data_IF_419895389394
#
_entry.id   IF_419895389394
#
_cell.length_a   1.000
_cell.length_b   1.000
_cell.length_c   1.000
_cell.angle_alpha   90.00
_cell.angle_beta   90.00
_cell.angle_gamma   90.00
#
_symmetry.space_group_name_H-M   'P 1'
#
loop_
_entity.id
_entity.type
_entity.pdbx_description
1 polymer ?
#
# COMPACT_ATOMS: atom_id res chain seq x y z
N UNK A 1 -1.49 -13.48 12.74
CA UNK A 1 -0.16 -14.64 11.28
C UNK A 1 0.57 -13.18 10.74
N UNK A 2 0.35 -12.24 10.22
CA UNK A 2 0.75 -11.14 9.16
C UNK A 2 2.68 -10.88 10.02
N UNK A 3 2.31 -10.20 11.16
CA UNK A 3 3.43 -9.57 11.42
C UNK A 3 4.43 -10.65 12.63
N UNK A 4 3.88 -11.74 12.61
CA UNK A 4 4.89 -13.09 12.96
C UNK A 4 5.30 -13.78 11.70
N UNK A 5 4.52 -13.92 10.59
CA UNK A 5 4.94 -14.53 9.14
C UNK A 5 5.92 -13.32 9.12
N UNK A 6 6.13 -12.19 8.46
CA UNK A 6 7.13 -11.03 8.77
C UNK A 6 8.78 -11.40 9.02
N UNK A 7 8.33 -11.86 10.29
CA UNK A 7 10.15 -11.80 11.23
C UNK A 7 10.09 -13.54 10.99
N UNK A 8 8.93 -14.11 10.42
CA UNK A 8 9.84 -15.93 9.97
C UNK A 8 10.04 -15.27 8.26
N UNK A 9 10.08 -14.89 7.92
CA UNK A 9 10.69 -14.62 6.34
C UNK A 9 12.19 -13.81 6.64
N UNK A 10 11.52 -12.64 7.76
CA UNK A 10 13.44 -12.48 7.75
C UNK A 10 14.56 -13.72 8.68
N UNK A 11 14.09 -14.28 8.86
CA UNK A 11 14.59 -15.70 9.35
C UNK A 11 14.93 -16.79 8.84
N UNK A 12 13.88 -17.08 7.68
CA UNK A 12 14.22 -17.42 6.60
C UNK A 12 14.87 -17.06 5.42
N UNK A 13 15.52 -16.26 5.36
CA UNK A 13 16.47 -15.66 4.72
C UNK A 13 17.82 -16.27 4.31
N UNK A 14 18.06 -16.97 5.18
CA UNK A 14 19.17 -17.93 5.20
C UNK A 14 18.92 -19.16 4.02
N UNK A 15 17.64 -19.37 3.30
CA UNK A 15 17.46 -20.43 2.85
C UNK A 15 17.67 -20.38 1.73
N UNK A 16 18.16 -19.01 1.03
CA UNK A 16 18.60 -18.49 -0.32
C UNK A 16 17.17 -18.26 -1.28
N UNK A 17 15.91 -18.68 -0.79
CA UNK A 17 14.84 -19.09 -1.69
C UNK A 17 15.01 -17.29 -2.52
N UNK A 18 14.84 -16.89 -3.69
CA UNK A 18 14.70 -15.57 -4.77
C UNK A 18 13.62 -15.37 -4.70
N UNK A 19 12.50 -15.86 -4.45
CA UNK A 19 10.94 -16.04 -3.79
C UNK A 19 10.99 -14.77 -2.39
N UNK A 20 11.56 -15.26 -1.50
CA UNK A 20 11.68 -14.27 -0.36
C UNK A 20 12.26 -13.47 -0.27
N UNK A 21 13.32 -12.99 -1.03
CA UNK A 21 14.03 -11.93 -1.19
C UNK A 21 13.44 -11.16 -2.22
N UNK A 22 12.42 -11.20 -2.89
CA UNK A 22 11.75 -10.29 -3.99
C UNK A 22 10.54 -9.81 -2.98
N UNK A 23 9.78 -10.57 -2.47
CA UNK A 23 8.74 -10.71 -0.92
C UNK A 23 9.36 -9.30 -0.18
N UNK A 24 10.62 -9.67 0.51
CA UNK A 24 11.17 -8.67 1.10
C UNK A 24 11.68 -7.03 0.32
N UNK A 25 12.20 -7.22 -0.56
CA UNK A 25 12.30 -6.29 -1.20
C UNK A 25 11.36 -4.94 -1.59
N UNK A 26 10.17 -5.88 -2.11
CA UNK A 26 9.11 -4.87 -2.25
C UNK A 26 8.28 -4.52 -1.27
N UNK A 27 8.28 -5.16 0.15
CA UNK A 27 7.84 -4.75 0.86
C UNK A 27 8.83 -3.64 1.49
N UNK A 28 10.27 -3.77 1.91
CA UNK A 28 11.05 -2.59 2.20
C UNK A 28 10.89 -1.37 1.02
N UNK A 29 11.10 -1.68 -0.21
CA UNK A 29 10.35 -0.29 -1.43
C UNK A 29 9.64 0.26 -0.85
N UNK A 30 8.42 -0.17 -0.64
CA UNK A 30 7.29 0.40 -0.58
C UNK A 30 7.24 1.04 0.92
N UNK A 31 8.08 0.39 2.46
CA UNK A 31 7.87 1.33 3.18
C UNK A 31 8.63 2.34 3.15
N UNK A 32 9.90 2.29 2.69
CA UNK A 32 10.55 3.34 1.87
C UNK A 32 9.68 4.75 1.58
N UNK A 33 9.31 4.43 0.26
CA UNK A 33 8.48 4.79 -0.31
C UNK A 33 7.08 6.18 0.46
N UNK A 34 6.98 5.08 0.73
CA UNK A 34 5.24 5.63 1.80
C UNK A 34 6.62 6.95 2.99
N UNK A 35 7.96 6.76 3.62
CA UNK A 35 8.42 7.18 4.78
C UNK A 35 8.96 8.29 4.19
N UNK A 36 9.56 8.34 2.63
CA UNK A 36 9.44 9.32 1.67
C UNK A 36 8.62 10.26 1.39
N UNK A 37 7.95 10.07 1.18
CA UNK A 37 6.56 10.69 0.49
C UNK A 37 5.90 11.72 1.97
N UNK A 38 5.94 10.92 2.79
CA UNK A 38 5.63 11.22 4.54
C UNK A 38 5.96 12.62 4.49
N UNK A 39 8.13 11.92 4.64
CA UNK A 39 8.59 13.81 4.86
C UNK A 39 8.97 14.26 3.94
N UNK A 40 8.20 14.41 3.13
CA UNK A 40 8.20 15.42 2.01
C UNK A 40 7.15 16.33 2.15
N UNK A 41 6.19 16.01 2.01
CA UNK A 41 4.52 16.10 2.92
C UNK A 41 4.69 16.66 3.75
N UNK A 42 5.27 16.78 4.95
CA UNK A 42 5.62 17.11 6.16
C UNK A 42 6.24 18.02 6.30
N UNK A 43 7.53 18.03 5.58
CA UNK A 43 8.48 19.36 4.99
C UNK A 43 7.27 20.85 4.67
N UNK A 44 6.84 20.64 3.45
CA UNK A 44 6.68 21.67 2.85
C UNK A 44 6.01 22.71 3.30
N UNK A 45 5.20 22.65 5.10
CA UNK A 45 4.77 23.80 5.35
C UNK A 45 5.37 24.06 6.94
N UNK A 46 6.15 22.90 7.37
CA UNK A 46 6.55 22.83 8.39
C UNK A 46 7.99 24.19 8.32
N UNK A 47 8.61 23.39 7.45
CA UNK A 47 9.95 24.57 7.31
C UNK A 47 9.89 25.61 7.07
N UNK A 48 8.43 25.99 6.44
CA UNK A 48 8.20 27.62 5.98
C UNK A 48 8.09 28.34 7.26
N UNK A 49 7.01 27.73 7.98
CA UNK A 49 7.09 28.35 9.12
C UNK A 49 7.72 28.21 10.12
N UNK A 50 8.83 27.52 10.16
CA UNK A 50 10.44 27.56 11.14
C UNK A 50 10.46 28.69 10.04
N UNK A 51 11.29 28.91 9.02
CA UNK A 51 11.88 30.08 8.96
C UNK A 51 10.91 31.35 8.38
N UNK A 52 9.92 31.66 9.04
CA UNK A 52 9.19 32.74 8.97
C UNK A 52 8.79 33.22 8.03
N UNK A 53 8.85 32.31 6.43
CA UNK A 53 8.64 32.64 5.44
C UNK A 53 7.21 31.90 5.25
N UNK A 54 6.10 31.66 5.62
CA UNK A 54 4.78 31.66 5.52
C UNK A 54 4.20 32.87 5.64
N UNK A 55 4.58 33.73 6.40
CA UNK A 55 4.10 34.98 6.57
C UNK A 55 3.83 36.03 5.48
N UNK A 56 5.34 36.12 4.82
CA UNK A 56 5.36 36.58 3.24
C UNK A 56 4.55 36.05 2.46
N UNK A 57 4.51 34.75 2.61
CA UNK A 57 3.39 34.59 1.31
C UNK A 57 2.08 34.72 1.74
N UNK A 58 1.41 34.47 2.63
CA UNK A 58 0.12 35.02 2.98
C UNK A 58 -0.25 36.04 3.04
N UNK A 59 0.93 37.22 2.92
CA UNK A 59 0.41 38.97 2.07
C UNK A 59 0.34 38.56 1.10
N UNK A 60 0.73 37.54 -0.13
CA UNK A 60 0.00 37.42 -1.42
C UNK A 60 -1.36 37.55 -1.75
N UNK A 61 -1.58 38.20 -3.16
CA UNK A 61 -2.92 37.82 -3.16
C UNK A 61 -3.70 36.69 -4.13
N UNK A 62 -3.42 35.38 -3.33
CA UNK A 62 -3.31 34.47 -3.59
C UNK A 62 -4.29 33.45 -2.31
N UNK A 63 -5.01 32.47 -3.21
CA UNK A 63 -6.20 31.80 -2.31
C UNK A 63 -5.44 30.60 -2.14
N UNK A 64 -5.69 30.15 -0.49
CA UNK A 64 -5.18 29.34 0.36
C UNK A 64 -5.15 28.24 -0.26
N UNK A 65 -6.87 27.66 -0.83
CA UNK A 65 -6.10 26.12 -1.86
C UNK A 65 -5.39 26.12 -2.83
N UNK A 66 -5.32 27.50 -3.59
CA UNK A 66 -4.12 27.95 -4.79
C UNK A 66 -2.62 28.04 -4.34
N UNK A 67 -2.40 27.86 -3.20
CA UNK A 67 -1.06 27.95 -2.31
C UNK A 67 -1.09 26.58 -2.01
N UNK A 68 -1.90 25.87 -1.36
CA UNK A 68 -1.50 24.37 -0.79
C UNK A 68 -1.17 23.85 -1.96
N UNK A 69 -1.78 23.91 -3.54
CA UNK A 69 -2.06 23.03 -4.67
C UNK A 69 -0.38 23.38 -5.22
N UNK A 70 0.08 24.58 -4.69
CA UNK A 70 1.29 25.18 -5.48
C UNK A 70 2.36 24.23 -4.88
N UNK A 71 2.46 24.47 -3.31
CA UNK A 71 3.39 23.50 -2.65
C UNK A 71 3.32 22.29 -2.88
N UNK A 72 1.85 21.54 -2.95
CA UNK A 72 1.47 19.99 -3.48
C UNK A 72 2.29 20.08 -4.74
N UNK A 73 2.68 20.68 -5.57
CA UNK A 73 2.86 19.62 -6.93
C UNK A 73 4.55 18.85 -7.03
N UNK A 74 5.18 19.61 -5.94
CA UNK A 74 7.11 19.34 -6.17
C UNK A 74 6.49 17.59 -5.70
N UNK A 75 5.11 17.54 -4.52
CA UNK A 75 5.33 16.48 -3.90
C UNK A 75 4.36 15.18 -5.10
N UNK A 76 3.19 15.81 -5.86
CA UNK A 76 3.02 15.06 -7.06
C UNK A 76 4.06 14.59 -7.94
N UNK A 77 5.01 15.07 -8.09
CA UNK A 77 5.97 14.59 -9.23
C UNK A 77 6.56 13.25 -8.64
N UNK A 78 7.06 13.60 -6.92
CA UNK A 78 7.62 12.65 -5.82
C UNK A 78 6.71 11.31 -6.07
N UNK A 79 5.60 11.53 -5.86
CA UNK A 79 4.72 10.27 -5.63
C UNK A 79 4.52 9.63 -7.56
N UNK A 80 4.39 10.35 -8.80
CA UNK A 80 4.36 9.81 -9.41
C UNK A 80 5.78 9.48 -9.96
N UNK A 81 6.87 9.45 -9.42
CA UNK A 81 7.66 8.95 -9.81
C UNK A 81 8.40 7.58 -8.64
N UNK A 82 7.37 7.62 -7.58
CA UNK A 82 7.53 6.25 -6.97
C UNK A 82 6.34 5.13 -7.79
N UNK A 83 5.23 5.72 -8.31
CA UNK A 83 4.39 5.10 -8.91
C UNK A 83 5.03 4.51 -9.62
N UNK A 84 6.33 5.08 -10.94
CA UNK A 84 6.88 4.59 -12.23
C UNK A 84 7.61 3.34 -11.49
N UNK A 85 8.50 3.98 -10.65
CA UNK A 85 9.48 3.18 -9.53
C UNK A 85 8.41 1.53 -9.30
N UNK A 86 7.51 1.89 -8.72
CA UNK A 86 7.07 0.51 -8.00
C UNK A 86 6.60 -0.07 -9.14
N UNK A 87 6.01 0.33 -10.63
CA UNK A 87 4.88 -0.43 -11.44
C UNK A 87 5.86 -1.10 -12.49
N UNK A 88 7.75 0.00 -12.27
CA UNK A 88 9.12 -1.25 -13.12
C UNK A 88 8.91 -2.05 -12.40
N UNK A 89 9.18 -2.20 -11.05
CA UNK A 89 9.11 -3.64 -9.86
C UNK A 89 8.60 -4.39 -10.09
N UNK A 90 7.08 -4.40 -10.23
CA UNK A 90 5.86 -5.16 -10.06
C UNK A 90 6.64 -5.77 -11.94
N UNK A 91 6.59 -5.20 -12.49
CA UNK A 91 6.49 -5.43 -14.44
C UNK A 91 7.94 -6.33 -14.60
N UNK A 92 8.99 -6.63 -13.56
CA UNK A 92 10.24 -7.01 -13.12
C UNK A 92 9.35 -8.58 -12.19
N UNK A 93 8.71 -8.44 -11.15
CA UNK A 93 8.33 -10.29 -10.50
C UNK A 93 7.71 -10.61 -11.13
N UNK A 94 6.45 -9.88 -12.62
CA UNK A 94 5.93 -10.77 -13.35
C UNK A 94 6.73 -11.05 -14.18
N UNK A 95 7.78 -10.67 -15.14
CA UNK A 95 8.51 -11.32 -15.78
C UNK A 95 8.88 -12.83 -14.91
N UNK A 96 10.12 -12.13 -14.06
CA UNK A 96 10.67 -13.61 -12.91
C UNK A 96 9.37 -15.09 -12.45
N UNK A 97 8.15 -14.02 -12.40
CA UNK A 97 7.54 -15.37 -11.57
C UNK A 97 6.92 -16.32 -12.89
N UNK A 98 7.01 -15.82 -14.28
CA UNK A 98 6.78 -16.49 -15.41
C UNK A 98 8.30 -17.80 -15.53
N UNK A 99 9.48 -17.05 -15.61
CA UNK A 99 10.50 -17.79 -14.83
C UNK A 99 10.43 -19.08 -14.45
N UNK A 100 10.10 -18.75 -13.41
CA UNK A 100 10.04 -20.01 -12.36
C UNK A 100 8.95 -20.81 -12.06
N UNK A 101 7.94 -20.40 -12.20
CA UNK A 101 6.32 -21.33 -13.26
C UNK A 101 7.47 -22.68 -14.11
N UNK A 102 8.19 -21.72 -14.98
CA UNK A 102 8.20 -22.82 -16.42
C UNK A 102 9.56 -23.52 -15.84
N UNK A 103 10.57 -23.32 -15.01
CA UNK A 103 11.26 -23.87 -14.88
C UNK A 103 11.17 -25.45 -13.65
N UNK A 104 10.50 -25.07 -12.58
CA UNK A 104 9.96 -25.84 -11.42
C UNK A 104 8.86 -26.57 -11.94
N UNK A 105 8.04 -26.26 -12.57
CA UNK A 105 6.74 -26.93 -13.20
C UNK A 105 6.98 -27.52 -14.44
N UNK A 106 7.40 -27.25 -15.57
CA UNK A 106 7.59 -28.22 -16.84
C UNK A 106 8.03 -27.72 -17.90
N UNK A 107 9.71 -28.30 -17.92
CA UNK A 107 10.40 -28.68 -19.12
C UNK A 107 10.45 -30.16 -18.94
N UNK A 108 9.46 -30.64 -19.23
CA UNK A 108 9.86 -32.37 -19.15
C UNK A 108 11.50 -32.54 -20.09
N UNK A 109 12.49 -33.17 -18.78
CA UNK A 109 13.34 -34.10 -19.94
C UNK A 109 12.45 -35.03 -20.24
N UNK A 110 12.98 -35.65 -21.20
CA UNK A 110 12.08 -36.72 -22.62
C UNK A 110 12.29 -37.80 -21.94
N UNK A 111 12.77 -38.28 -20.70
CA UNK A 111 12.62 -39.41 -20.96
C UNK A 111 12.65 -40.39 -19.23
N UNK A 112 11.50 -39.66 -18.60
CA UNK A 112 10.57 -39.90 -17.71
C UNK A 112 8.97 -40.79 -18.32
N UNK A 113 8.85 -41.82 -18.77
CA UNK A 113 7.80 -42.31 -18.84
C UNK A 113 7.09 -42.84 -17.68
N UNK A 114 6.21 -42.11 -16.48
CA UNK A 114 5.33 -42.31 -15.50
C UNK A 114 4.66 -41.57 -14.67
N UNK A 115 3.53 -41.76 -15.07
CA UNK A 115 2.71 -40.77 -14.39
C UNK A 115 2.50 -39.50 -14.25
N UNK A 116 1.90 -39.20 -15.32
CA UNK A 116 0.53 -38.12 -15.93
C UNK A 116 -0.08 -37.50 -14.73
N UNK A 117 0.56 -36.83 -13.70
CA UNK A 117 -0.40 -35.94 -13.07
C UNK A 117 -0.54 -34.49 -13.94
N UNK A 118 -1.28 -34.18 -13.88
CA UNK A 118 -1.42 -32.44 -14.96
C UNK A 118 -0.96 -31.72 -14.91
N UNK A 119 0.38 -31.18 -15.64
CA UNK A 119 0.69 -29.80 -15.58
C UNK A 119 -0.90 -28.88 -16.02
N UNK A 120 -0.55 -28.24 -15.21
CA UNK A 120 -1.61 -27.08 -15.53
C UNK A 120 -1.17 -26.35 -16.63
N UNK A 121 -0.92 -26.24 -17.58
CA UNK A 121 -0.22 -25.53 -18.96
C UNK A 121 -1.12 -23.85 -18.50
N UNK A 122 0.06 -23.32 -18.21
CA UNK A 122 -0.11 -21.77 -18.58
C UNK A 122 -1.90 -21.47 -19.26
N UNK A 123 -2.60 -20.91 -18.20
CA UNK A 123 -3.89 -20.53 -18.75
C UNK A 123 -3.77 -19.21 -18.56
N UNK A 124 -4.63 -18.80 -19.66
CA UNK A 124 -5.25 -17.46 -19.37
C UNK A 124 -5.73 -16.72 -18.54
N UNK A 125 -6.58 -17.89 -17.62
CA UNK A 125 -7.06 -17.52 -16.11
C UNK A 125 -5.92 -17.31 -15.03
N UNK A 126 -4.79 -18.24 -15.22
CA UNK A 126 -3.78 -18.08 -14.74
C UNK A 126 -3.03 -16.15 -14.54
N UNK A 127 -3.04 -16.16 -16.12
CA UNK A 127 -2.31 -15.13 -16.40
C UNK A 127 -3.29 -14.11 -15.99
N UNK A 128 -4.73 -13.85 -16.38
CA UNK A 128 -5.29 -13.02 -15.69
C UNK A 128 -5.28 -12.75 -14.36
N UNK A 129 -5.34 -13.71 -13.33
CA UNK A 129 -5.06 -13.63 -12.39
C UNK A 129 -4.19 -12.98 -11.73
N UNK A 130 -3.00 -12.86 -12.22
CA UNK A 130 -1.28 -12.32 -11.86
C UNK A 130 -1.37 -10.85 -11.92
N UNK A 131 -2.39 -10.66 -13.21
CA UNK A 131 -2.31 -9.19 -13.57
C UNK A 131 -3.52 -8.85 -12.78
N UNK A 132 -4.62 -9.29 -12.18
CA UNK A 132 -5.43 -8.95 -11.30
C UNK A 132 -5.08 -8.21 -10.34
N UNK A 133 -4.26 -9.47 -9.82
CA UNK A 133 -3.08 -9.25 -7.77
C UNK A 133 -2.56 -8.30 -8.23
N UNK A 134 -2.10 -7.78 -9.31
CA UNK A 134 -0.71 -6.87 -9.50
C UNK A 134 -1.42 -5.22 -9.69
N UNK A 135 -2.19 -5.45 -10.91
CA UNK A 135 -3.20 -4.26 -10.34
C UNK A 135 -4.14 -3.73 -9.25
N UNK A 136 -4.37 -4.71 -8.40
CA UNK A 136 -5.07 -4.58 -7.28
C UNK A 136 -3.93 -3.81 -6.22
N UNK A 137 -2.72 -4.63 -6.01
CA UNK A 137 -2.04 -4.24 -5.27
C UNK A 137 -1.11 -2.61 -5.57
N UNK A 138 -0.97 -2.59 -7.05
CA UNK A 138 -0.89 -1.04 -7.63
C UNK A 138 -1.71 0.18 -7.33
N UNK A 139 -2.96 -0.09 -6.97
CA UNK A 139 -4.15 0.53 -6.68
C UNK A 139 -4.36 0.84 -4.82
N UNK A 140 -3.69 -0.47 -4.55
CA UNK A 140 -4.12 -0.25 -2.89
C UNK A 140 -2.95 0.60 -2.89
N UNK A 141 -0.99 0.60 -3.35
CA UNK A 141 -0.14 1.52 -3.30
C UNK A 141 -0.61 2.95 -2.67
N UNK A 142 -0.82 3.29 -4.40
CA UNK A 142 -1.46 4.27 -5.03
C UNK A 142 -2.71 5.38 -3.98
N UNK A 143 -3.22 4.54 -3.55
CA UNK A 143 -4.23 5.51 -2.45
C UNK A 143 -3.36 5.42 -1.38
N UNK A 144 -2.90 4.54 -0.75
CA UNK A 144 -2.07 4.42 0.13
C UNK A 144 -1.12 5.90 0.78
N UNK A 145 -0.09 6.06 -0.90
CA UNK A 145 0.53 6.76 -0.80
C UNK A 145 -0.16 7.91 -0.62
N UNK A 146 -1.26 8.07 -1.48
CA UNK A 146 -1.93 9.33 -1.58
C UNK A 146 -2.96 9.56 -0.39
N UNK A 147 -3.32 8.40 0.95
CA UNK A 147 -3.73 8.83 1.85
C UNK A 147 -2.78 9.46 3.06
N UNK A 148 -2.03 8.63 2.82
CA UNK A 148 -0.25 9.45 3.46
C UNK A 148 -0.13 10.97 3.58
N UNK A 149 0.06 10.88 2.13
CA UNK A 149 0.74 12.77 2.01
C UNK A 149 -0.89 12.97 2.03
N UNK A 150 -1.64 13.24 2.15
CA UNK A 150 -2.73 14.10 2.59
C UNK A 150 -3.04 14.16 4.44
N UNK A 151 -2.22 13.17 5.10
CA UNK A 151 -2.16 12.94 6.72
C UNK A 151 -1.24 13.99 6.91
N UNK A 152 -0.14 13.30 6.53
CA UNK A 152 1.27 14.37 6.44
C UNK A 152 1.10 15.69 6.25
N UNK A 153 0.50 16.04 5.32
CA UNK A 153 0.26 17.60 4.71
C UNK A 153 -0.79 18.52 5.69
N UNK A 154 -2.03 17.65 6.32
CA UNK A 154 -2.67 18.07 7.91
C UNK A 154 -1.58 18.26 9.14
N UNK A 155 -0.93 17.30 9.51
CA UNK A 155 -0.38 17.59 10.61
C UNK A 155 1.00 18.53 10.69
N UNK A 156 1.34 18.81 8.93
CA UNK A 156 2.37 19.74 8.93
C UNK A 156 1.69 21.19 8.69
N UNK A 157 0.61 21.17 8.88
CA UNK A 157 -0.15 22.81 8.40
C UNK A 157 -0.84 23.11 10.22
N UNK A 158 -1.09 21.94 11.09
CA UNK A 158 -1.21 22.13 12.30
C UNK A 158 0.16 22.07 13.29
N UNK A 159 1.12 21.39 12.99
CA UNK A 159 2.32 21.66 13.93
C UNK A 159 3.36 22.66 13.35
N UNK A 160 4.01 23.00 14.44
CA UNK A 160 4.67 24.45 14.02
C UNK A 160 6.42 23.61 13.61
N UNK A 161 6.23 22.50 14.04
CA UNK A 161 7.61 21.77 13.95
C UNK A 161 7.57 20.66 13.36
N UNK A 162 8.98 20.12 12.06
CA UNK A 162 8.70 19.54 11.31
C UNK A 162 8.88 18.08 11.96
N UNK A 163 9.16 17.69 13.03
CA UNK A 163 9.88 16.68 13.95
C UNK A 163 8.42 15.95 14.59
N UNK A 164 7.65 17.22 15.18
CA UNK A 164 6.23 16.74 15.36
C UNK A 164 5.54 16.27 14.60
N UNK A 165 5.63 16.80 13.03
CA UNK A 165 4.44 16.87 12.36
C UNK A 165 4.64 15.27 11.54
N UNK A 166 6.27 14.67 11.65
CA UNK A 166 6.47 13.53 11.28
C UNK A 166 6.31 12.58 12.66
N UNK A 167 6.16 12.92 13.58
CA UNK A 167 5.58 11.48 14.70
C UNK A 167 4.22 11.94 14.39
N UNK A 168 3.57 12.79 14.35
CA UNK A 168 1.93 12.92 14.52
C UNK A 168 1.50 11.60 13.11
N UNK A 169 2.37 12.22 11.95
CA UNK A 169 1.40 11.27 10.76
C UNK A 169 2.11 9.95 10.82
N UNK A 170 3.59 9.65 11.41
CA UNK A 170 3.85 8.01 11.35
C UNK A 170 2.30 7.42 12.39
N UNK A 171 2.39 8.69 13.65
CA UNK A 171 1.35 7.11 14.52
C UNK A 171 0.10 7.44 13.78
N UNK A 172 -0.49 8.51 13.31
CA UNK A 172 -1.74 8.54 12.75
C UNK A 172 -2.04 7.53 11.23
N UNK A 173 -0.74 7.30 10.81
CA UNK A 173 -0.83 6.25 9.92
C UNK A 173 -0.51 4.54 10.23
N UNK A 174 0.18 4.69 11.07
CA UNK A 174 0.61 3.11 11.86
C UNK A 174 -1.43 2.83 12.62
N UNK A 175 -1.76 4.14 13.62
CA UNK A 175 -3.10 3.41 13.87
C UNK A 175 -3.69 3.22 12.76
N UNK A 176 -4.43 3.82 11.91
CA UNK A 176 -5.07 3.43 10.43
C UNK A 176 -4.37 2.41 10.02
N UNK A 177 -3.50 1.91 10.14
CA UNK A 177 -3.18 0.49 9.26
C UNK A 177 -3.24 -0.91 10.19
N UNK A 178 -2.87 -0.66 11.83
CA UNK A 178 -2.69 -1.70 12.47
C UNK A 178 -4.30 -1.73 13.53
N UNK A 179 -4.56 -0.83 13.44
CA UNK A 179 -6.08 -0.83 14.65
C UNK A 179 -6.63 -1.79 14.23
N UNK A 180 -7.54 -1.35 12.88
CA UNK A 180 -8.22 -2.21 12.20
C UNK A 180 -7.95 -4.21 11.97
N UNK A 181 -6.48 -4.11 11.85
CA UNK A 181 -5.76 -5.39 11.88
C UNK A 181 -6.12 -6.31 12.73
N UNK A 182 -5.38 -5.40 14.05
CA UNK A 182 -5.46 -5.79 15.64
C UNK A 182 -6.97 -5.90 16.31
N UNK A 183 -7.67 -5.40 15.85
CA UNK A 183 -9.52 -5.36 16.40
C UNK A 183 -9.99 -6.50 15.70
N UNK A 184 -9.98 -6.74 14.40
CA UNK A 184 -10.37 -8.15 13.92
C UNK A 184 -9.16 -9.06 13.95
N UNK A 185 -8.30 -8.97 13.75
CA UNK A 185 -7.29 -10.40 13.82
C UNK A 185 -7.56 -11.09 14.95
N UNK A 186 -7.33 -10.31 16.26
CA UNK A 186 -7.20 -10.91 17.39
C UNK A 186 -8.53 -11.88 17.41
N UNK A 187 -9.89 -11.20 17.54
CA UNK A 187 -11.31 -11.81 18.07
C UNK A 187 -11.01 -13.16 17.05
N UNK A 188 -10.53 -13.54 15.89
CA UNK A 188 -10.68 -14.20 14.47
C UNK A 188 -9.79 -15.28 15.22
N UNK A 189 -8.57 -14.58 16.04
CA UNK A 189 -7.31 -15.57 16.27
C UNK A 189 -8.27 -16.60 17.48
N UNK A 190 -9.14 -15.94 18.13
CA UNK A 190 -9.49 -16.34 19.75
C UNK A 190 -10.85 -17.19 19.61
N UNK A 191 -11.57 -16.74 18.39
CA UNK A 191 -12.69 -17.47 17.93
C UNK A 191 -12.47 -19.01 17.24
N UNK A 192 -10.94 -18.88 16.73
CA UNK A 192 -10.65 -20.12 15.83
C UNK A 192 -11.53 -19.60 14.43
N UNK A 193 -11.78 -18.84 14.09
CA UNK A 193 -12.72 -19.07 12.94
C UNK A 193 -11.33 -18.25 11.31
N UNK A 194 -11.89 -19.01 10.48
CA UNK A 194 -10.95 -19.41 9.59
C UNK A 194 -10.77 -18.09 8.64
N UNK A 195 -10.06 -17.62 8.23
CA UNK A 195 -10.14 -16.39 7.25
C UNK A 195 -11.16 -16.48 5.94
N UNK A 196 -10.94 -17.99 5.90
CA UNK A 196 -11.85 -18.16 4.71
C UNK A 196 -13.66 -18.14 5.46
N UNK A 197 -14.23 -18.16 6.18
CA UNK A 197 -15.22 -18.01 7.16
C UNK A 197 -15.74 -16.68 7.15
N UNK A 198 -14.73 -16.02 7.10
CA UNK A 198 -15.03 -14.37 8.36
C UNK A 198 -13.81 -13.47 6.41
N UNK A 199 -14.68 -13.46 6.12
CA UNK A 199 -13.52 -12.63 4.55
C UNK A 199 -13.32 -11.00 4.92
N UNK A 200 -14.63 -10.31 6.26
CA UNK A 200 -14.22 -9.18 6.08
C UNK A 200 -13.26 -8.68 6.92
N UNK A 201 -12.06 -9.87 7.17
CA UNK A 201 -10.91 -8.97 7.59
C UNK A 201 -9.73 -8.53 6.31
N UNK A 202 -10.35 -8.75 5.24
CA UNK A 202 -9.83 -8.08 4.04
C UNK A 202 -10.18 -6.93 4.01
N UNK A 203 -11.17 -6.43 4.55
CA UNK A 203 -11.41 -5.00 4.89
C UNK A 203 -10.66 -4.27 5.81
N UNK A 204 -10.33 -4.65 6.65
CA UNK A 204 -9.56 -3.87 7.68
C UNK A 204 -9.04 -3.28 7.51
N UNK A 205 -7.63 -2.99 6.84
CA UNK A 205 -6.67 -2.66 6.99
C UNK A 205 -6.03 -1.97 5.13
N UNK A 206 -5.42 -0.76 5.02
CA UNK A 206 -4.81 -0.73 4.04
C UNK A 206 -3.98 -1.35 3.27
N UNK A 207 -3.26 -1.97 4.49
CA UNK A 207 -1.74 -2.41 4.50
C UNK A 207 -2.09 -4.35 4.53
N UNK A 208 -3.65 -4.44 4.28
CA UNK A 208 -3.94 -6.24 4.23
C UNK A 208 -3.14 -6.80 3.12
N UNK A 209 -3.52 -5.90 2.14
CA UNK A 209 -3.22 -6.60 0.47
C UNK A 209 -1.32 -6.56 0.77
N UNK A 210 -0.70 -5.94 1.07
CA UNK A 210 0.70 -6.02 1.36
C UNK A 210 1.43 -7.16 1.94
N UNK A 211 0.49 -7.53 3.04
CA UNK A 211 0.47 -8.67 4.00
C UNK A 211 -0.03 -10.06 2.66
N UNK A 212 -1.09 -9.40 2.62
CA UNK A 212 -1.25 -11.14 1.70
C UNK A 212 -0.88 -11.14 0.38
N UNK A 213 0.08 -10.30 -0.18
CA UNK A 213 1.35 -10.37 -1.49
C UNK A 213 2.65 -11.16 -0.87
N UNK A 214 2.86 -10.82 0.55
CA UNK A 214 4.06 -11.14 0.96
C UNK A 214 4.04 -12.04 1.88
N UNK A 215 2.77 -12.78 2.25
CA UNK A 215 3.01 -14.45 3.02
C UNK A 215 2.87 -15.09 2.05
N UNK A 216 2.48 -15.08 0.83
CA UNK A 216 2.05 -16.47 -0.33
C UNK A 216 0.91 -16.80 0.22
N UNK A 217 0.16 -16.55 0.78
CA UNK A 217 -1.13 -17.11 1.32
C UNK A 217 -1.90 -16.33 0.38
N UNK A 218 -2.06 -15.34 -0.29
CA UNK A 218 -2.80 -14.73 -1.57
C UNK A 218 -2.64 -16.07 -2.51
N UNK A 219 -1.46 -16.95 -2.71
CA UNK A 219 -1.91 -18.17 -3.76
C UNK A 219 -2.28 -19.01 -3.58
N UNK A 220 -2.19 -19.48 -1.89
CA UNK A 220 -3.18 -20.42 -1.42
C UNK A 220 -4.90 -20.34 -1.23
N UNK A 221 -4.78 -18.76 -0.87
CA UNK A 221 -6.32 -18.26 -1.08
C UNK A 221 -6.53 -18.77 -2.57
N UNK A 222 -5.88 -18.33 -3.12
CA UNK A 222 -6.12 -18.10 -5.11
C UNK A 222 -6.68 -19.80 -5.49
N UNK A 223 -5.10 -20.85 -4.64
CA UNK A 223 -6.09 -22.04 -5.53
C UNK A 223 -7.20 -22.78 -4.18
N UNK A 224 -7.35 -22.28 -3.26
CA UNK A 224 -8.49 -22.49 -2.70
C UNK A 224 -10.02 -22.21 -2.97
N UNK A 225 -9.59 -21.20 -4.10
CA UNK A 225 -10.88 -20.64 -4.46
C UNK A 225 -11.09 -20.79 -6.11
N UNK A 226 -12.20 -21.61 -6.49
CA UNK A 226 -12.11 -21.61 -7.51
C UNK A 226 -12.23 -20.43 -8.45
N UNK A 227 -12.51 -20.79 -9.89
CA UNK A 227 -12.77 -19.36 -10.86
C UNK A 227 -14.11 -18.34 -9.79
N UNK A 228 -14.82 -19.00 -9.01
CA UNK A 228 -15.59 -18.03 -8.28
C UNK A 228 -15.39 -17.52 -7.59
N UNK A 229 -14.39 -18.14 -6.70
CA UNK A 229 -13.52 -17.33 -5.78
C UNK A 229 -12.47 -15.91 -5.77
N UNK A 230 -12.16 -16.02 -7.30
CA UNK A 230 -10.96 -15.28 -7.65
C UNK A 230 -12.19 -13.50 -7.89
N UNK A 231 -13.44 -14.48 -8.50
CA UNK A 231 -14.67 -13.26 -8.46
C UNK A 231 -14.70 -12.53 -7.17
N UNK A 232 -14.99 -13.45 -6.26
CA UNK A 232 -14.83 -13.09 -5.11
C UNK A 232 -13.87 -11.68 -4.68
N UNK A 233 -12.79 -12.41 -4.61
CA UNK A 233 -11.49 -12.04 -3.89
C UNK A 233 -11.33 -10.78 -4.45
N UNK A 234 -11.84 -10.32 -5.98
CA UNK A 234 -11.75 -8.97 -6.68
C UNK A 234 -12.60 -8.22 -6.39
N UNK A 235 -14.44 -8.47 -6.12
CA UNK A 235 -15.12 -7.80 -5.56
C UNK A 235 -14.62 -7.25 -3.85
N UNK A 236 -13.91 -8.28 -3.04
CA UNK A 236 -13.23 -7.86 -1.88
C UNK A 236 -12.62 -7.03 -2.02
N UNK A 237 -11.58 -6.88 -2.57
CA UNK A 237 -10.38 -5.88 -3.01
C UNK A 237 -10.75 -4.42 -3.43
N UNK A 238 -11.90 -4.60 -4.62
CA UNK A 238 -12.50 -3.47 -4.61
C UNK A 238 -12.92 -2.35 -3.58
N UNK A 239 -14.27 -3.56 -3.37
CA UNK A 239 -14.90 -2.63 -1.85
C UNK A 239 -13.59 -2.36 -0.56
N UNK A 240 -12.78 -2.61 -0.66
CA UNK A 240 -11.54 -2.45 -0.10
C UNK A 240 -11.04 -0.96 -0.58
N UNK A 241 -10.72 -1.03 -1.71
CA UNK A 241 -10.59 -0.07 -2.42
C UNK A 241 -11.26 0.98 -2.06
N UNK A 242 -12.85 0.96 -2.39
CA UNK A 242 -14.06 1.76 -2.43
C UNK A 242 -13.66 2.63 -0.44
N UNK A 243 -13.55 1.68 0.03
CA UNK A 243 -13.64 2.30 1.93
C UNK A 243 -12.37 2.88 1.63
N UNK A 244 -11.15 2.52 1.54
CA UNK A 244 -10.04 3.18 2.24
C UNK A 244 -10.19 4.70 1.15
N UNK A 245 -10.56 4.37 -0.19
CA UNK A 245 -10.60 5.45 -1.02
C UNK A 245 -11.41 6.75 -0.30
N UNK A 246 -12.74 6.26 -0.13
CA UNK A 246 -14.02 7.49 0.92
C UNK A 246 -13.21 7.71 1.86
N UNK A 247 -12.36 6.97 2.76
CA UNK A 247 -11.70 7.75 4.13
C UNK A 247 -10.64 9.19 3.53
N UNK A 248 -9.62 8.55 2.29
CA UNK A 248 -8.38 9.49 2.20
C UNK A 248 -9.41 10.65 1.26
N UNK A 249 -10.65 10.71 0.98
CA UNK A 249 -11.27 11.72 0.21
C UNK A 249 -11.64 12.68 1.46
N UNK A 250 -12.43 12.07 2.76
CA UNK A 250 -12.20 12.71 3.59
C UNK A 250 -11.37 12.93 4.47
N UNK A 251 -10.13 13.11 4.57
CA UNK A 251 -9.74 13.40 5.13
C UNK A 251 -8.62 14.11 4.18
N UNK A 252 -9.10 14.24 2.91
CA UNK A 252 -8.46 15.44 2.04
C UNK A 252 -9.32 16.60 1.86
N UNK A 253 -10.61 16.34 2.21
CA UNK A 253 -11.82 17.09 2.57
C UNK A 253 -11.84 17.99 3.74
N UNK A 254 -11.54 17.17 4.50
CA UNK A 254 -11.00 17.91 6.27
C UNK A 254 -10.36 18.63 5.96
N UNK A 255 -8.71 18.37 5.96
CA UNK A 255 -7.36 18.96 5.49
C UNK A 255 -7.91 20.30 4.47
N UNK A 256 -8.21 20.57 3.36
CA UNK A 256 -8.49 21.55 2.81
C UNK A 256 -9.86 22.51 3.60
N UNK A 257 -10.49 22.05 3.98
CA UNK A 257 -11.59 22.87 4.66
C UNK A 257 -11.35 23.04 5.71
N UNK A 258 -10.43 22.80 6.79
CA UNK A 258 -9.67 23.23 7.70
C UNK A 258 -8.43 24.30 6.93
N UNK A 259 -8.16 24.60 6.45
CA UNK A 259 -6.96 25.63 5.56
C UNK A 259 -7.16 26.37 6.03
N UNK A 260 -8.32 27.72 5.90
CA UNK A 260 -8.28 28.66 6.31
C UNK A 260 -7.90 29.27 7.87
N UNK A 261 -8.82 28.34 8.91
CA UNK A 261 -8.67 27.94 10.71
C UNK A 261 -7.13 27.83 10.44
N UNK A 262 -6.51 26.98 9.96
CA UNK A 262 -4.98 26.69 10.57
C UNK A 262 -3.95 27.56 9.70
N UNK A 263 -4.27 28.69 8.50
CA UNK A 263 -3.79 29.25 8.19
C UNK A 263 -3.95 30.88 8.80
N UNK A 264 -4.77 30.86 9.42
CA UNK A 264 -5.25 32.03 10.37
C UNK A 264 -5.52 33.27 9.07
N UNK A 265 -6.28 32.63 8.12
CA UNK A 265 -6.38 33.80 7.19
C UNK A 265 -7.91 33.91 6.45
N UNK A 266 -8.69 34.61 6.85
CA UNK A 266 -9.82 34.87 6.27
C UNK A 266 -10.38 34.75 4.97
N UNK A 267 -10.71 34.24 4.49
CA UNK A 267 -10.74 33.54 2.75
C UNK A 267 -10.86 34.89 1.98
N UNK A 268 -10.62 35.53 1.05
CA UNK A 268 -10.49 36.23 0.32
C UNK A 268 -10.58 36.19 -0.72
#
# INVERSE_FOLDING_TARGET
>A
IGFLGFVSVMFDLSSGDLRDVTIFAEFSITILLLLIVMTLACRMFSSERERQTLDSLLTTPIKNVELLYQKQSGIRQAVRWSLILVTFHVFVQLISSDIFFNTNYGVPTYWGWGGRERLESFSVDWFGAMFLRQGFFLAHLFLFIVLVKWVATGWGLVLKSQIRAIFGSLFTIAGIALIPMILLGIPMSLLNVSPRDFPAFLYSSPVIMFVLNSVGDYEEIMRAFSTEGVFMLSILMTFNLLIWGGITFAIRWCVTAMLPHWLQRVDQ
#
